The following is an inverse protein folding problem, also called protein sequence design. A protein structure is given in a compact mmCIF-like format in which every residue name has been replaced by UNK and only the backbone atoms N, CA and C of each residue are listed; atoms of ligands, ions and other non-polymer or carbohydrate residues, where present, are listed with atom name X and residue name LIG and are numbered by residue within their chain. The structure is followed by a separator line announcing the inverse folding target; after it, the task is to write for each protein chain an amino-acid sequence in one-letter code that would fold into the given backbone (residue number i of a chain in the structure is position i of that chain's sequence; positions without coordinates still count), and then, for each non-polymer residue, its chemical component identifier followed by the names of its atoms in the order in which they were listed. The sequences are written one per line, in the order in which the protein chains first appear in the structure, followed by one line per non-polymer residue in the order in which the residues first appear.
data_IF_330008635975
#
_entry.id   IF_330008635975
#
_cell.length_a   1.000
_cell.length_b   1.000
_cell.length_c   1.000
_cell.angle_alpha   90.00
_cell.angle_beta   90.00
_cell.angle_gamma   90.00
#
_symmetry.space_group_name_H-M   'P 1'
#
loop_
_entity.id
_entity.type
_entity.pdbx_description
1 polymer ?
#
# COMPACT_ATOMS: atom_id res chain seq x y z
N UNK A 1 -47.43 30.15 23.91
CA UNK A 1 -46.60 29.87 23.82
C UNK A 1 -46.04 28.82 22.69
N UNK A 2 -45.80 28.83 21.44
CA UNK A 2 -45.69 28.16 20.11
C UNK A 2 -44.34 28.13 20.31
N UNK A 3 -43.56 27.11 19.88
CA UNK A 3 -41.73 26.59 20.10
C UNK A 3 -41.88 27.45 18.49
N UNK A 4 -41.00 28.10 18.69
CA UNK A 4 -40.28 28.56 17.41
C UNK A 4 -39.94 27.57 16.42
N UNK A 5 -40.57 26.93 15.41
CA UNK A 5 -40.29 25.26 14.94
C UNK A 5 -38.76 26.03 13.75
N UNK A 6 -39.04 27.22 13.60
CA UNK A 6 -38.52 27.94 11.94
C UNK A 6 -37.05 27.77 12.04
N UNK A 7 -35.77 27.69 12.91
CA UNK A 7 -34.92 27.50 12.85
C UNK A 7 -34.37 26.19 11.84
N UNK A 8 -34.92 25.33 12.94
CA UNK A 8 -34.56 23.82 11.84
C UNK A 8 -34.53 23.20 10.66
N UNK A 9 -35.96 24.29 10.14
CA UNK A 9 -36.58 23.88 8.53
C UNK A 9 -35.43 24.59 7.66
N UNK A 10 -35.04 26.24 8.42
CA UNK A 10 -33.97 26.25 7.37
C UNK A 10 -32.26 25.83 7.13
N UNK A 11 -32.13 25.32 8.50
CA UNK A 11 -30.44 25.01 8.37
C UNK A 11 -31.14 23.25 8.06
N UNK A 12 -32.34 22.64 8.14
CA UNK A 12 -32.29 21.18 7.14
C UNK A 12 -32.56 21.88 5.58
N UNK A 13 -32.79 22.89 5.01
CA UNK A 13 -32.85 23.14 3.90
C UNK A 13 -31.70 23.56 2.85
N UNK A 14 -30.59 24.35 4.12
CA UNK A 14 -29.63 24.87 3.50
C UNK A 14 -28.63 23.42 3.33
N UNK A 15 -28.87 22.45 4.47
CA UNK A 15 -28.14 21.15 4.39
C UNK A 15 -28.33 20.36 2.62
N UNK A 16 -29.65 20.03 2.67
CA UNK A 16 -30.37 19.68 1.29
C UNK A 16 -29.58 20.48 0.10
N UNK A 17 -29.81 21.34 -0.13
CA UNK A 17 -29.30 22.44 -0.86
C UNK A 17 -27.96 22.57 -1.27
N UNK A 18 -26.50 22.15 -0.05
CA UNK A 18 -25.24 22.26 -0.31
C UNK A 18 -24.92 20.58 -0.92
N UNK A 19 -25.64 19.70 -0.10
CA UNK A 19 -25.42 18.37 -0.71
C UNK A 19 -25.66 18.47 -2.57
N UNK A 20 -26.40 19.01 -2.86
CA UNK A 20 -26.94 18.92 -4.55
C UNK A 20 -26.02 20.51 -5.42
N UNK A 21 -25.51 20.91 -4.44
CA UNK A 21 -24.26 21.85 -5.32
C UNK A 21 -23.39 20.70 -6.40
N UNK A 22 -23.59 21.26 -7.91
CA UNK A 22 -22.71 20.23 -8.80
C UNK A 22 -21.30 20.54 -9.14
N UNK A 23 -20.90 21.32 -7.44
CA UNK A 23 -19.52 21.58 -7.70
C UNK A 23 -18.77 19.91 -6.54
N UNK A 24 -20.11 19.90 -5.79
CA UNK A 24 -19.44 18.61 -4.94
C UNK A 24 -19.57 17.26 -5.16
N UNK A 25 -20.26 17.31 -6.74
CA UNK A 25 -20.29 15.76 -7.97
C UNK A 25 -19.23 15.89 -8.19
N UNK A 26 -18.05 15.78 -7.73
CA UNK A 26 -16.54 15.30 -8.19
C UNK A 26 -17.10 13.67 -9.45
N UNK A 27 -17.40 13.63 -10.12
CA UNK A 27 -17.40 12.55 -11.29
C UNK A 27 -16.22 11.63 -10.22
N UNK A 28 -17.28 10.48 -10.25
CA UNK A 28 -16.63 9.38 -9.70
C UNK A 28 -15.40 8.93 -11.16
N UNK A 29 -13.90 9.48 -11.12
CA UNK A 29 -12.50 9.24 -12.14
C UNK A 29 -12.71 7.59 -12.10
N UNK A 30 -12.92 7.39 -12.90
CA UNK A 30 -12.73 6.15 -13.59
C UNK A 30 -11.14 5.48 -13.55
N UNK A 31 -10.89 5.72 -12.65
CA UNK A 31 -9.32 5.43 -12.29
C UNK A 31 -8.80 3.56 -12.29
N UNK A 32 -8.40 3.28 -13.23
CA UNK A 32 -7.92 1.60 -12.86
C UNK A 32 -8.18 1.06 -11.58
N UNK A 33 -8.62 0.54 -11.05
CA UNK A 33 -8.64 -0.04 -9.42
C UNK A 33 -7.37 -0.62 -9.55
N UNK A 34 -6.00 -0.92 -10.75
CA UNK A 34 -5.30 -1.69 -10.51
C UNK A 34 -3.99 -1.37 -9.81
N UNK A 35 -3.57 0.22 -9.54
CA UNK A 35 -2.83 0.38 -8.96
C UNK A 35 -2.54 0.64 -7.79
N UNK A 36 -4.01 -0.04 -6.84
CA UNK A 36 -4.62 0.27 -5.31
C UNK A 36 -4.34 -0.99 -4.94
N UNK A 37 -4.80 -2.63 -5.99
CA UNK A 37 -4.60 -3.59 -5.65
C UNK A 37 -2.77 -4.29 -6.28
N UNK A 38 -2.18 -3.37 -6.84
CA UNK A 38 -1.00 -3.44 -6.96
C UNK A 38 -0.34 -2.99 -5.38
N UNK A 39 -0.64 -1.56 -5.19
CA UNK A 39 0.22 -1.17 -4.10
C UNK A 39 -0.53 -2.36 -2.39
N UNK A 40 -1.30 -2.65 -2.73
CA UNK A 40 -1.72 -3.58 -1.41
C UNK A 40 -0.77 -5.13 -1.58
N UNK A 41 -1.30 -5.67 -2.49
CA UNK A 41 -0.50 -7.23 -2.92
C UNK A 41 1.00 -7.23 -3.61
N UNK A 42 1.19 -6.34 -3.81
CA UNK A 42 3.02 -6.56 -4.17
C UNK A 42 3.53 -6.63 -2.87
N UNK A 43 3.40 -6.12 -1.84
CA UNK A 43 4.20 -6.55 -0.24
C UNK A 43 4.03 -7.70 -0.23
N UNK A 44 2.97 -8.28 -0.18
CA UNK A 44 2.80 -9.80 0.82
C UNK A 44 3.47 -10.97 -0.34
N UNK A 45 3.12 -10.24 -1.54
CA UNK A 45 3.73 -11.26 -2.55
C UNK A 45 5.43 -11.53 -3.00
N UNK A 46 5.75 -10.44 -2.66
CA UNK A 46 7.14 -9.81 -3.06
C UNK A 46 7.73 -10.45 -2.12
N UNK A 47 7.57 -10.79 -0.32
CA UNK A 47 8.08 -11.14 0.46
C UNK A 47 7.76 -12.92 0.49
N UNK A 48 6.94 -13.12 0.26
CA UNK A 48 6.55 -14.49 -0.26
C UNK A 48 7.82 -15.40 -1.14
N UNK A 49 7.70 -14.25 -2.02
CA UNK A 49 8.27 -14.73 -3.59
C UNK A 49 10.11 -14.75 -2.92
N UNK A 50 10.16 -13.98 -2.13
CA UNK A 50 11.49 -13.84 -1.18
C UNK A 50 12.11 -15.14 -0.92
N UNK A 51 11.38 -15.63 -0.15
CA UNK A 51 11.13 -16.99 0.73
C UNK A 51 11.57 -18.01 0.06
N UNK A 52 10.85 -17.96 -1.37
CA UNK A 52 10.57 -19.36 -2.30
C UNK A 52 12.16 -19.25 -3.07
N UNK A 53 12.55 -17.85 -3.66
CA UNK A 53 13.53 -17.73 -4.65
C UNK A 53 14.78 -17.81 -3.86
N UNK A 54 14.70 -17.42 -1.82
CA UNK A 54 15.88 -18.25 -1.27
C UNK A 54 16.34 -18.98 -1.32
N UNK A 55 15.77 -20.20 -1.21
CA UNK A 55 15.74 -21.79 -1.28
C UNK A 55 16.22 -21.95 -2.49
N UNK A 56 15.83 -21.76 -3.58
CA UNK A 56 16.35 -22.34 -4.89
C UNK A 56 17.90 -21.73 -4.87
N UNK A 57 18.01 -20.11 -4.57
CA UNK A 57 19.41 -19.62 -4.86
C UNK A 57 20.25 -19.72 -3.91
N UNK A 58 19.91 -20.18 -2.62
CA UNK A 58 20.60 -21.13 -2.46
C UNK A 58 21.50 -22.27 -2.17
N UNK A 59 21.24 -23.34 -3.35
CA UNK A 59 20.82 -24.23 -3.40
C UNK A 59 22.02 -23.99 -4.90
N UNK A 60 21.85 -23.04 -5.79
CA UNK A 60 22.58 -22.71 -6.66
C UNK A 60 23.81 -21.94 -6.52
N UNK A 61 23.80 -21.42 -5.41
CA UNK A 61 25.09 -20.88 -4.98
C UNK A 61 25.92 -21.29 -4.26
N UNK A 62 25.84 -22.98 -3.50
CA UNK A 62 26.66 -23.75 -3.15
C UNK A 62 26.78 -24.90 -4.50
N UNK A 63 26.21 -25.05 -5.32
CA UNK A 63 27.19 -25.59 -6.92
C UNK A 63 27.73 -24.56 -7.38
N UNK A 64 27.35 -23.18 -7.48
CA UNK A 64 28.44 -22.82 -8.53
C UNK A 64 29.49 -21.42 -7.55
N UNK A 65 29.29 -21.85 -6.30
CA UNK A 65 30.06 -20.08 -5.59
C UNK A 65 29.78 -18.76 -6.06
N UNK A 66 28.85 -18.84 -6.39
CA UNK A 66 27.94 -17.28 -6.93
C UNK A 66 27.11 -16.76 -6.27
N UNK A 67 27.08 -16.25 -5.13
CA UNK A 67 26.01 -15.47 -4.47
C UNK A 67 24.90 -14.35 -4.91
N UNK A 68 25.24 -13.94 -6.18
CA UNK A 68 25.18 -13.09 -6.87
C UNK A 68 23.63 -12.76 -7.48
N UNK A 69 22.71 -14.15 -7.63
CA UNK A 69 21.85 -14.38 -7.46
C UNK A 69 20.79 -13.84 -6.48
N UNK A 70 21.06 -14.43 -5.33
CA UNK A 70 20.79 -14.04 -4.05
C UNK A 70 20.70 -12.02 -3.70
N UNK A 71 21.26 -11.56 -4.56
CA UNK A 71 21.71 -10.18 -3.94
C UNK A 71 20.37 -9.79 -5.25
N UNK A 72 21.00 -10.08 -6.04
CA UNK A 72 19.93 -9.52 -7.62
C UNK A 72 18.64 -9.57 -7.32
N UNK A 73 17.53 -10.94 -7.03
CA UNK A 73 16.64 -10.80 -6.35
C UNK A 73 16.64 -10.29 -5.22
N UNK A 74 17.51 -10.03 -4.46
CA UNK A 74 16.39 -9.23 -3.27
C UNK A 74 16.54 -8.12 -3.58
N UNK A 75 17.63 -7.50 -4.07
CA UNK A 75 16.81 -5.90 -4.71
C UNK A 75 15.87 -5.73 -5.47
N UNK A 76 15.48 -6.82 -6.59
CA UNK A 76 14.27 -6.64 -7.63
C UNK A 76 13.03 -6.62 -6.59
N UNK A 77 12.71 -7.05 -5.99
CA UNK A 77 11.99 -7.80 -4.95
C UNK A 77 12.15 -6.55 -3.64
N UNK A 78 12.92 -6.09 -3.63
CA UNK A 78 13.11 -4.81 -2.63
C UNK A 78 12.47 -3.39 -3.19
N UNK A 79 13.04 -3.72 -4.40
CA UNK A 79 12.48 -2.20 -5.53
C UNK A 79 10.97 -2.35 -5.30
N UNK A 80 10.15 -3.78 -6.07
CA UNK A 80 9.28 -3.64 -6.59
C UNK A 80 7.96 -3.48 -5.08
N UNK A 81 8.51 -3.87 -3.93
CA UNK A 81 8.18 -3.48 -2.32
C UNK A 81 7.91 -1.53 -2.27
N UNK A 82 9.08 -1.00 -2.80
CA UNK A 82 9.56 0.39 -2.84
C UNK A 82 8.76 1.13 -3.51
N UNK A 83 8.12 0.55 -4.97
CA UNK A 83 7.08 1.27 -6.21
C UNK A 83 5.83 1.20 -5.84
N UNK A 84 5.20 0.17 -4.98
CA UNK A 84 4.15 -0.54 -4.21
C UNK A 84 3.75 0.77 -3.40
N UNK A 85 5.06 0.92 -2.23
CA UNK A 85 4.70 1.72 -1.48
C UNK A 85 4.46 3.45 -1.68
N UNK A 86 5.44 4.12 -3.32
CA UNK A 86 5.57 4.99 -3.47
C UNK A 86 4.03 5.50 -3.94
N UNK A 87 3.54 3.99 -4.84
CA UNK A 87 2.14 4.10 -5.52
C UNK A 87 0.93 4.48 -4.55
N UNK A 88 0.77 3.86 -3.03
CA UNK A 88 0.09 4.07 -2.02
C UNK A 88 0.25 5.65 -1.22
N UNK A 89 1.68 5.84 -1.42
CA UNK A 89 2.00 7.19 -1.16
C UNK A 89 1.63 8.09 -2.24
N UNK A 90 1.26 8.49 -3.38
CA UNK A 90 1.16 9.39 -4.37
C UNK A 90 -0.58 9.23 -4.32
N UNK A 91 -1.06 7.90 -4.08
CA UNK A 91 -2.70 8.16 -4.15
C UNK A 91 -3.01 8.58 -2.74
N UNK A 92 -2.47 8.23 -1.28
CA UNK A 92 -2.47 9.27 -0.19
C UNK A 92 -2.54 10.76 -0.68
N UNK A 93 -1.86 11.22 -0.99
CA UNK A 93 -1.19 12.34 -1.63
C UNK A 93 -2.34 13.38 -2.37
N UNK A 94 -2.93 12.58 -2.85
CA UNK A 94 -4.17 12.94 -4.30
C UNK A 94 -5.18 12.84 -3.50
N UNK A 95 -5.70 12.60 -2.36
CA UNK A 95 -6.85 12.20 -1.87
C UNK A 95 -7.04 13.33 -0.45
N UNK A 96 -6.17 13.82 -0.33
CA UNK A 96 -6.20 15.19 0.64
C UNK A 96 -5.79 14.83 1.89
N UNK A 97 -6.00 15.69 2.68
CA UNK A 97 -5.50 15.24 4.10
C UNK A 97 -6.43 14.88 5.32
N UNK A 98 -7.80 14.61 4.66
CA UNK A 98 -8.79 14.47 5.81
C UNK A 98 -8.90 12.77 6.62
N UNK A 99 -9.45 12.81 7.57
CA UNK A 99 -9.40 11.68 8.09
C UNK A 99 -10.32 10.91 7.60
N UNK A 100 -9.43 9.40 7.59
CA UNK A 100 -10.55 8.10 6.88
C UNK A 100 -11.28 7.78 7.24
N UNK A 101 -11.83 7.85 8.63
CA UNK A 101 -12.94 7.59 9.13
C UNK A 101 -14.09 9.04 9.17
N UNK A 102 -13.70 9.65 8.76
CA UNK A 102 -15.01 10.68 8.23
C UNK A 102 -15.54 10.88 6.93
N UNK A 103 -15.58 10.20 6.47
CA UNK A 103 -15.37 10.43 5.14
C UNK A 103 -16.50 8.74 4.52
N UNK A 104 -17.55 8.90 4.41
CA UNK A 104 -18.41 8.25 4.22
C UNK A 104 -18.47 7.59 2.45
N UNK A 105 -18.57 6.53 2.30
CA UNK A 105 -18.48 5.36 0.49
C UNK A 105 -17.02 5.25 0.49
N UNK A 106 -17.24 5.21 -1.22
CA UNK A 106 -16.10 4.80 -1.83
C UNK A 106 -14.74 5.57 -1.21
N UNK A 107 -14.62 7.10 -1.26
CA UNK A 107 -13.38 7.76 -1.12
C UNK A 107 -12.47 7.48 0.47
N UNK A 108 -13.35 6.40 1.25
CA UNK A 108 -12.88 6.15 2.68
C UNK A 108 -12.08 4.84 2.36
N UNK A 109 -12.73 4.38 1.69
CA UNK A 109 -12.09 2.55 1.30
C UNK A 109 -11.29 2.69 0.19
N UNK A 110 -10.94 3.70 -0.54
CA UNK A 110 -9.80 3.95 -1.10
C UNK A 110 -8.76 3.99 -0.21
N UNK A 111 -8.93 5.55 0.62
CA UNK A 111 -8.09 6.09 1.35
C UNK A 111 -7.16 5.13 2.50
N UNK A 112 -8.44 3.81 3.24
CA UNK A 112 -7.67 2.57 3.96
C UNK A 112 -7.03 1.78 3.30
N UNK A 113 -6.91 1.51 2.02
CA UNK A 113 -6.20 0.92 1.20
C UNK A 113 -4.91 1.53 0.66
N UNK A 114 -4.58 2.73 0.88
CA UNK A 114 -3.36 3.58 0.39
C UNK A 114 -2.51 3.50 1.72
N UNK A 115 -3.40 3.42 3.18
CA UNK A 115 -2.74 3.48 4.33
C UNK A 115 -2.31 2.20 4.41
N UNK A 116 -2.95 1.22 4.45
CA UNK A 116 -2.59 -0.13 3.98
C UNK A 116 -1.32 -0.53 3.73
N UNK A 117 -1.57 -0.48 1.96
CA UNK A 117 -0.61 -0.46 1.21
C UNK A 117 0.96 0.21 1.64
N UNK A 118 0.68 1.54 2.01
CA UNK A 118 1.92 2.10 2.73
C UNK A 118 2.53 1.07 4.14
N UNK A 119 1.45 1.08 5.03
CA UNK A 119 2.09 0.09 6.03
C UNK A 119 2.07 -1.09 5.47
N UNK A 120 2.16 -1.96 4.58
CA UNK A 120 2.62 -2.77 4.32
C UNK A 120 3.81 -3.15 3.48
N UNK A 121 4.04 -1.54 2.65
CA UNK A 121 5.21 -1.85 2.19
C UNK A 121 6.44 -1.59 3.65
N UNK A 122 6.38 -1.07 3.73
CA UNK A 122 7.00 -0.65 5.61
C UNK A 122 7.32 -1.90 5.77
N UNK A 123 6.12 -2.53 6.26
CA UNK A 123 6.71 -3.93 7.26
C UNK A 123 7.29 -5.12 6.33
N UNK A 124 6.88 -5.17 4.80
CA UNK A 124 7.41 -6.43 4.08
C UNK A 124 8.94 -6.03 3.48
N UNK A 125 8.86 -4.66 3.57
CA UNK A 125 9.90 -4.02 3.10
C UNK A 125 11.34 -4.11 4.51
N UNK A 126 11.29 -4.17 5.25
CA UNK A 126 11.68 -4.70 6.86
C UNK A 126 12.18 -6.16 6.55
N UNK A 127 11.22 -7.01 6.62
CA UNK A 127 11.04 -8.17 6.14
C UNK A 127 11.82 -8.81 5.43
N UNK A 128 12.32 -8.42 3.99
CA UNK A 128 12.86 -8.48 3.02
C UNK A 128 14.26 -8.50 3.43
N UNK A 129 14.65 -7.23 4.03
CA UNK A 129 16.14 -6.55 4.65
C UNK A 129 16.77 -7.38 5.89
N UNK A 130 15.57 -7.94 6.63
CA UNK A 130 16.00 -8.92 7.20
C UNK A 130 16.20 -10.38 7.33
N UNK A 131 15.49 -10.71 5.62
CA UNK A 131 16.14 -12.34 5.28
C UNK A 131 17.48 -11.90 4.88
N UNK A 132 17.66 -10.67 3.78
CA UNK A 132 19.17 -10.23 3.26
C UNK A 132 20.14 -10.60 3.77
N UNK A 133 19.88 -9.64 5.71
CA UNK A 133 21.05 -9.35 6.09
C UNK A 133 21.80 -10.89 6.33
N UNK A 134 21.17 -12.04 6.94
CA UNK A 134 22.40 -13.45 7.14
C UNK A 134 22.98 -13.23 5.97
N UNK A 135 22.76 -13.37 4.31
CA UNK A 135 23.64 -13.63 3.40
C UNK A 135 24.61 -12.76 3.18
N UNK A 136 24.92 -11.57 3.94
CA UNK A 136 25.98 -10.80 4.23
C UNK A 136 27.23 -11.48 4.68
N UNK A 137 26.40 -12.08 5.84
CA UNK A 137 27.22 -12.93 7.35
C UNK A 137 27.65 -13.78 6.91
N UNK A 138 26.78 -14.84 6.49
CA UNK A 138 26.94 -16.29 6.32
C UNK A 138 27.29 -16.75 5.16
N UNK A 139 28.69 -17.59 5.21
CA UNK A 139 28.94 -18.21 4.14
C UNK A 139 27.49 -19.30 4.15
N UNK A 140 27.26 -19.31 2.40
CA UNK A 140 26.17 -19.94 2.51
C UNK A 140 26.43 -21.83 2.08
N UNK A 141 27.78 -22.22 2.43
CA UNK A 141 28.11 -23.13 1.96
C UNK A 141 29.31 -23.83 3.50
N UNK A 142 29.06 -24.18 4.81
CA UNK A 142 29.64 -24.31 5.59
C UNK A 142 29.52 -26.22 5.32
N UNK A 143 30.63 -26.83 4.78
CA UNK A 143 31.13 -27.89 4.38
C UNK A 143 32.00 -28.53 5.89
N UNK A 144 30.80 -29.31 6.67
CA UNK A 144 31.46 -29.80 7.66
C UNK A 144 31.56 -31.34 7.20
#
# INVERSE_FOLDING_TARGET
MAPDVRPHLLDAEADVKRGDDPRDRVPPRPWPAVPIWFAVLAPPVAAISQLQFGYVFEHIACSTGSKLGIHLISVILLLVVLCGGLVAQREWKREGSQDPQQLPGPVGTRRLMSLLGMTGAFIFGLFILAQWFPSFVLAPCVRT
#
